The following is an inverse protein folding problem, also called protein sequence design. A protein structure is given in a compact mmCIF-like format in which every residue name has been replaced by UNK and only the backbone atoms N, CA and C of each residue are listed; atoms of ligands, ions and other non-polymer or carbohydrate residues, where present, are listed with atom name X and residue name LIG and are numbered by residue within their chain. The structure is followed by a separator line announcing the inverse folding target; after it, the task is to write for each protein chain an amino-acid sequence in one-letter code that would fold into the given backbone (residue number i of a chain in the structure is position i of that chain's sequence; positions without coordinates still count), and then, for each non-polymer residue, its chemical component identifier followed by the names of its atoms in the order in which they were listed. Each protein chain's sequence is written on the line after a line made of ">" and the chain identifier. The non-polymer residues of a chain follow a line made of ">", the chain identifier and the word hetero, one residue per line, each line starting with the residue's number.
data_IF_218122026759
#
_entry.id   IF_218122026759
#
_cell.length_a   1.000
_cell.length_b   1.000
_cell.length_c   1.000
_cell.angle_alpha   90.00
_cell.angle_beta   90.00
_cell.angle_gamma   90.00
#
_symmetry.space_group_name_H-M   'P 1'
#
loop_
_entity.id
_entity.type
_entity.pdbx_description
1 polymer ?
#
# COMPACT_ATOMS: atom_id res chain seq x y z
N UNK A 1 -2.97 11.99 -7.66
CA UNK A 1 -4.01 12.50 -6.76
C UNK A 1 -3.96 11.84 -5.47
N UNK A 2 -4.13 13.00 -4.28
CA UNK A 2 -3.65 12.65 -2.90
C UNK A 2 -5.19 12.54 -2.39
N UNK A 3 -5.08 11.24 -1.89
CA UNK A 3 -6.03 10.60 -1.14
C UNK A 3 -5.95 9.90 0.38
N UNK A 4 -7.30 10.72 1.10
CA UNK A 4 -7.41 11.04 2.18
C UNK A 4 -6.78 9.01 2.83
N UNK A 5 -6.11 8.91 3.75
CA UNK A 5 -5.66 7.54 4.78
C UNK A 5 -6.93 7.33 5.55
N UNK A 6 -7.49 6.24 5.53
CA UNK A 6 -8.98 5.69 6.21
C UNK A 6 -8.65 4.81 7.58
N UNK A 7 -7.64 4.06 6.92
CA UNK A 7 -7.55 3.31 9.12
C UNK A 7 -5.98 3.98 8.90
N UNK A 8 -4.58 3.03 9.14
CA UNK A 8 -3.68 3.29 9.75
C UNK A 8 -2.22 2.79 8.60
N UNK A 9 -1.30 3.31 8.43
CA UNK A 9 -0.13 2.87 7.78
C UNK A 9 0.93 2.53 9.01
N UNK A 10 1.70 2.06 8.74
CA UNK A 10 2.93 1.65 9.88
C UNK A 10 4.20 1.08 8.61
N UNK A 11 5.51 2.14 8.81
CA UNK A 11 6.78 1.94 8.03
C UNK A 11 7.82 1.75 9.41
N UNK A 12 8.30 0.75 9.17
CA UNK A 12 9.66 0.63 9.73
C UNK A 12 10.89 0.29 8.62
N UNK A 13 11.96 0.80 8.63
CA UNK A 13 13.23 1.13 7.89
C UNK A 13 14.23 0.53 9.16
N UNK A 14 14.57 -0.62 9.32
CA UNK A 14 15.61 -1.35 10.34
C UNK A 14 17.08 -1.33 9.62
N UNK A 15 18.02 -0.55 10.14
CA UNK A 15 19.93 -0.90 9.80
C UNK A 15 19.93 -1.76 11.04
N UNK A 16 21.43 -2.72 11.45
CA UNK A 16 21.92 -2.95 12.31
C UNK A 16 22.16 -2.11 13.43
N UNK A 17 22.43 -1.04 13.30
CA UNK A 17 22.62 0.12 14.59
C UNK A 17 21.20 0.94 14.70
N UNK A 18 20.78 1.09 13.90
CA UNK A 18 19.66 2.15 13.89
C UNK A 18 18.38 1.46 13.21
N UNK A 19 17.13 1.61 13.77
CA UNK A 19 16.00 1.98 13.27
C UNK A 19 15.22 2.77 13.29
N UNK A 20 14.23 3.42 12.13
CA UNK A 20 13.38 4.90 12.17
C UNK A 20 11.98 3.84 11.91
N UNK A 21 10.96 3.93 13.01
CA UNK A 21 9.23 3.80 12.80
C UNK A 21 8.53 4.94 12.65
N UNK A 22 7.57 5.02 11.94
CA UNK A 22 6.95 6.01 11.42
C UNK A 22 5.27 5.33 11.10
N UNK A 23 4.50 6.25 11.59
CA UNK A 23 3.02 5.80 11.47
C UNK A 23 2.42 7.18 10.76
N UNK A 24 1.16 6.35 10.01
CA UNK A 24 0.34 7.36 8.85
C UNK A 24 -0.55 7.01 9.13
N UNK A 25 -1.84 7.67 9.93
CA UNK A 25 -3.46 8.04 10.27
C UNK A 25 -4.15 8.78 9.35
N UNK A 26 -5.18 8.92 10.12
CA UNK A 26 -6.70 9.83 9.53
C UNK A 26 -6.25 11.39 8.88
N UNK A 27 -5.02 12.07 9.44
CA UNK A 27 -4.82 13.09 9.38
C UNK A 27 -3.41 13.18 8.13
N UNK A 28 -3.06 12.08 7.28
CA UNK A 28 -2.40 11.63 6.79
C UNK A 28 -2.76 11.59 5.00
N UNK A 29 -2.12 11.64 4.02
CA UNK A 29 -2.58 11.17 2.33
C UNK A 29 -1.46 10.05 1.80
N UNK A 30 -2.42 9.85 1.16
CA UNK A 30 -1.38 8.71 0.22
C UNK A 30 -1.80 9.16 -1.64
N UNK A 31 -0.68 8.66 -2.03
CA UNK A 31 -0.70 9.23 -3.63
C UNK A 31 -0.26 7.73 -3.93
N UNK A 32 -0.60 7.24 -5.52
CA UNK A 32 -0.45 6.28 -6.02
C UNK A 32 -0.13 6.72 -7.73
N UNK A 33 1.14 6.38 -8.12
CA UNK A 33 1.40 6.19 -9.68
C UNK A 33 2.24 5.67 -10.31
N UNK A 34 1.83 5.38 -11.93
CA UNK A 34 2.27 4.19 -11.86
C UNK A 34 3.47 5.06 -13.31
N UNK A 35 4.93 4.22 -13.95
CA UNK A 35 5.66 4.88 -14.77
C UNK A 35 5.78 3.23 -15.59
N UNK A 36 6.99 3.91 -16.67
CA UNK A 36 7.44 2.60 -17.39
C UNK A 36 8.23 1.09 -16.56
N UNK A 37 8.69 1.91 -15.33
CA UNK A 37 8.97 0.56 -14.36
C UNK A 37 8.37 -0.08 -13.15
N UNK A 38 7.37 0.99 -12.78
CA UNK A 38 6.28 0.16 -11.79
C UNK A 38 5.43 1.09 -10.80
N UNK A 39 5.36 1.20 -9.85
CA UNK A 39 4.06 1.77 -8.93
C UNK A 39 5.08 2.68 -8.19
N UNK A 40 5.15 4.02 -7.94
CA UNK A 40 5.37 5.07 -6.70
C UNK A 40 4.48 5.11 -5.96
N UNK A 41 4.32 5.02 -4.77
CA UNK A 41 3.57 4.76 -3.53
C UNK A 41 4.26 6.13 -2.24
N UNK A 42 3.46 7.01 -1.90
CA UNK A 42 3.79 7.96 -1.28
C UNK A 42 2.65 7.97 -0.24
N UNK A 43 3.14 7.98 1.31
CA UNK A 43 2.41 8.34 2.25
C UNK A 43 3.07 9.75 2.65
N UNK A 44 1.97 10.38 2.99
CA UNK A 44 2.69 11.47 3.67
C UNK A 44 1.72 12.55 4.63
N UNK A 45 2.60 13.19 5.52
CA UNK A 45 1.85 13.67 6.66
C UNK A 45 1.84 15.21 6.34
N UNK A 46 1.35 16.64 6.55
CA UNK A 46 1.35 17.34 6.12
C UNK A 46 1.28 18.32 7.61
N UNK A 47 0.50 17.69 8.60
CA UNK A 47 0.25 18.64 9.88
C UNK A 47 1.20 17.85 10.88
N UNK A 48 1.11 18.84 11.57
CA UNK A 48 2.55 19.11 12.45
C UNK A 48 3.91 18.60 12.23
N UNK A 49 4.33 17.45 13.02
CA UNK A 49 5.75 16.74 12.21
C UNK A 49 5.67 15.98 10.93
N UNK A 50 6.10 17.14 9.89
CA UNK A 50 6.34 16.61 8.54
C UNK A 50 6.96 15.27 8.55
N UNK A 51 6.20 13.96 7.75
CA UNK A 51 6.95 12.74 7.17
C UNK A 51 6.34 12.00 6.30
N UNK A 52 7.33 11.69 5.50
CA UNK A 52 7.02 11.53 3.78
C UNK A 52 8.15 9.89 3.93
N UNK A 53 7.01 9.08 3.04
CA UNK A 53 7.50 7.35 2.90
C UNK A 53 7.16 7.50 1.36
N UNK A 54 8.39 7.33 0.63
CA UNK A 54 7.75 6.90 -0.57
C UNK A 54 8.51 5.12 -1.14
N UNK A 55 7.70 4.47 -1.93
CA UNK A 55 8.28 3.56 -2.74
C UNK A 55 7.62 3.56 -3.93
N UNK A 56 9.00 2.78 -4.62
CA UNK A 56 9.25 2.77 -6.45
C UNK A 56 8.92 0.82 -6.24
N UNK A 57 8.08 0.48 -6.63
CA UNK A 57 7.97 -0.75 -7.15
C UNK A 57 7.79 -1.80 -7.87
N UNK A 58 8.85 -2.07 -8.66
CA UNK A 58 8.97 -2.69 -10.06
C UNK A 58 7.73 -3.49 -10.17
N UNK A 59 6.98 -3.91 -11.08
CA UNK A 59 6.20 -4.75 -11.32
C UNK A 59 6.06 -6.17 -11.26
N UNK A 60 7.48 -6.82 -11.92
CA UNK A 60 7.60 -8.16 -11.27
C UNK A 60 7.72 -8.38 -9.62
N UNK A 61 8.31 -7.49 -8.71
CA UNK A 61 8.39 -7.59 -7.64
C UNK A 61 6.67 -7.08 -7.01
N UNK A 62 5.95 -6.45 -7.45
CA UNK A 62 4.87 -6.14 -7.44
C UNK A 62 3.65 -7.27 -7.66
N UNK A 63 3.93 -7.97 -8.78
CA UNK A 63 3.05 -8.68 -9.08
C UNK A 63 3.56 -10.32 -7.91
N UNK A 64 4.72 -10.12 -7.55
CA UNK A 64 5.42 -11.31 -6.34
C UNK A 64 4.30 -10.87 -4.67
N UNK A 65 4.90 -9.54 -4.80
CA UNK A 65 3.82 -9.50 -3.31
C UNK A 65 2.46 -9.05 -3.22
N UNK A 66 2.05 -9.16 -4.39
CA UNK A 66 0.72 -9.27 -4.25
C UNK A 66 0.00 -10.75 -4.12
N UNK A 67 0.75 -11.39 -5.07
CA UNK A 67 0.70 -13.34 -5.05
C UNK A 67 0.83 -13.62 -3.67
N UNK A 68 2.05 -13.41 -3.06
CA UNK A 68 2.29 -13.83 -1.92
C UNK A 68 1.37 -13.12 -0.72
N UNK A 69 0.83 -11.89 -0.98
CA UNK A 69 -0.22 -10.98 0.28
C UNK A 69 -1.30 -12.14 -0.28
N UNK A 70 -1.81 -12.60 -1.12
CA UNK A 70 -2.88 -13.66 -1.58
C UNK A 70 -3.08 -14.66 -0.66
N UNK A 71 -1.80 -15.05 -0.59
CA UNK A 71 -1.61 -16.40 0.42
C UNK A 71 -1.39 -16.45 1.70
N UNK A 72 -1.00 -15.28 2.03
CA UNK A 72 -1.20 -14.71 3.79
C UNK A 72 -2.13 -14.22 3.99
N UNK A 73 -3.30 -13.68 3.21
CA UNK A 73 -4.65 -13.31 3.58
C UNK A 73 -5.53 -14.78 3.69
N UNK A 74 -5.58 -15.47 2.80
CA UNK A 74 -6.22 -17.00 2.56
C UNK A 74 -5.91 -17.50 4.35
N UNK A 75 -4.69 -17.22 4.75
CA UNK A 75 -4.56 -17.90 6.20
C UNK A 75 -5.05 -17.30 6.99
N UNK A 76 -5.41 -16.12 7.23
CA UNK A 76 -5.53 -14.95 8.38
C UNK A 76 -7.56 -15.32 8.67
N UNK A 77 -7.24 -15.68 10.09
CA UNK A 77 -9.02 -15.60 10.30
C UNK A 77 -9.09 -13.99 11.29
N UNK A 78 -8.35 -13.51 11.45
CA UNK A 78 -8.41 -12.14 12.00
C UNK A 78 -8.98 -11.11 11.61
N UNK A 79 -9.67 -10.85 9.89
CA UNK A 79 -9.87 -10.33 8.82
C UNK A 79 -11.63 -10.75 9.04
N UNK A 80 -12.13 -8.92 9.18
CA UNK A 80 -13.76 -9.12 9.19
C UNK A 80 -14.15 -9.40 7.63
N UNK A 81 -15.87 -9.00 7.78
CA UNK A 81 -16.48 -9.23 6.62
C UNK A 81 -16.28 -7.83 5.88
N UNK A 82 -16.26 -6.65 6.31
CA UNK A 82 -15.91 -5.64 5.74
C UNK A 82 -14.68 -5.26 5.24
N UNK A 83 -13.53 -5.61 6.07
CA UNK A 83 -12.23 -5.75 5.37
C UNK A 83 -12.17 -6.58 4.02
N UNK A 84 -12.45 -8.00 3.84
CA UNK A 84 -12.90 -8.98 3.29
C UNK A 84 -13.38 -8.43 1.83
N UNK A 85 -14.38 -7.54 2.21
CA UNK A 85 -15.38 -7.31 1.30
C UNK A 85 -14.39 -5.87 0.13
N UNK A 86 -14.32 -4.89 0.92
CA UNK A 86 -13.17 -3.87 0.67
C UNK A 86 -11.88 -4.57 0.11
N UNK A 87 -11.27 -5.56 0.21
CA UNK A 87 -9.79 -6.07 -0.57
C UNK A 87 -10.55 -6.48 -1.91
N UNK A 88 -11.29 -7.09 -1.74
CA UNK A 88 -12.05 -7.84 -2.66
C UNK A 88 -12.68 -7.01 -3.86
N UNK A 89 -12.77 -6.22 -4.17
CA UNK A 89 -13.28 -4.93 -4.75
C UNK A 89 -12.42 -4.19 -5.40
N UNK A 90 -11.23 -3.81 -4.46
CA UNK A 90 -9.92 -2.94 -4.64
C UNK A 90 -9.39 -4.52 -6.13
N UNK A 91 -9.50 -5.80 -5.82
CA UNK A 91 -8.36 -6.91 -5.97
C UNK A 91 -9.20 -6.81 -7.84
N UNK A 92 -10.28 -6.73 -7.61
CA UNK A 92 -11.01 -6.86 -8.71
C UNK A 92 -11.09 -6.24 -9.71
N UNK A 93 -10.99 -4.53 -9.29
CA UNK A 93 -10.49 -2.85 -9.94
C UNK A 93 -9.18 -3.69 -10.60
N UNK A 94 -8.46 -3.74 -9.78
CA UNK A 94 -6.58 -3.64 -9.98
C UNK A 94 -6.74 -5.22 -11.55
N UNK A 95 -7.59 -6.36 -11.16
CA UNK A 95 -7.59 -7.26 -11.84
C UNK A 95 -7.82 -6.70 -13.21
N UNK A 96 -8.81 -5.91 -13.09
CA UNK A 96 -9.55 -5.40 -14.78
C UNK A 96 -8.74 -4.03 -15.15
N UNK A 97 -7.67 -3.34 -14.86
CA UNK A 97 -7.14 -2.33 -14.80
C UNK A 97 -5.79 -2.86 -15.44
N UNK A 98 -5.24 -4.43 -15.31
CA UNK A 98 -4.50 -4.79 -15.98
C UNK A 98 -4.28 -5.70 -17.13
N UNK A 99 -5.69 -5.99 -17.29
CA UNK A 99 -5.95 -6.99 -18.98
C UNK A 99 -5.63 -5.96 -19.89
N UNK A 100 -5.18 -6.51 -21.06
CA UNK A 100 -4.65 -5.56 -22.18
C UNK A 100 -6.13 -4.50 -22.83
N UNK A 101 -5.37 -3.85 -23.01
CA UNK A 101 -6.91 -2.85 -23.74
C UNK A 101 -7.65 -2.07 -22.60
N UNK A 102 -7.01 -2.04 -21.42
CA UNK A 102 -7.61 -1.19 -20.45
C UNK A 102 -7.42 -0.03 -20.54
#
# INVERSE_FOLDING_TARGET
>A
MKKPITDRAEVSVDFPDKAYYGSFGQHSSYDVRADEHGLHIDLDRGAGEKRHVGFHIHYFLLAGIIDAAGEALAKTKAMDEAQRSALQDAADKLAKAVKPGA
#
